data_IF_611979164024
#
_entry.id   IF_611979164024
#
_cell.length_a   1.000
_cell.length_b   1.000
_cell.length_c   1.000
_cell.angle_alpha   90.00
_cell.angle_beta   90.00
_cell.angle_gamma   90.00
#
_symmetry.space_group_name_H-M   'P 1'
#
loop_
_entity.id
_entity.type
_entity.pdbx_description
1 polymer ?
#
# COMPACT_ATOMS: atom_id res chain seq x y z
N UNK A 1 28.70 -11.16 14.49
CA UNK A 1 28.06 -10.85 13.52
C UNK A 1 26.39 -10.21 14.21
N UNK A 2 25.95 -10.90 15.37
CA UNK A 2 24.71 -10.79 15.88
C UNK A 2 24.78 -9.23 16.53
N UNK A 3 25.84 -8.66 17.53
CA UNK A 3 26.11 -7.42 17.46
C UNK A 3 25.72 -6.75 16.65
N UNK A 4 26.68 -6.38 15.71
CA UNK A 4 26.72 -5.50 14.31
C UNK A 4 25.54 -5.63 13.64
N UNK A 5 24.48 -6.50 13.61
CA UNK A 5 22.81 -6.84 13.24
C UNK A 5 21.86 -5.80 14.10
N UNK A 6 22.32 -6.29 15.44
CA UNK A 6 21.76 -5.07 16.48
C UNK A 6 22.02 -3.39 16.35
N UNK A 7 23.48 -3.55 16.24
CA UNK A 7 23.84 -2.03 15.98
C UNK A 7 23.04 -1.40 14.85
N UNK A 8 23.59 -2.17 13.49
CA UNK A 8 22.96 -1.59 12.28
C UNK A 8 21.10 -1.42 11.94
N UNK A 9 20.48 -1.92 13.20
CA UNK A 9 19.18 -1.71 13.49
C UNK A 9 19.18 -0.70 14.70
N UNK A 10 19.93 -0.49 15.44
CA UNK A 10 19.79 0.71 16.64
C UNK A 10 20.22 1.97 16.29
N UNK A 11 21.09 2.02 15.68
CA UNK A 11 21.66 3.10 15.80
C UNK A 11 21.20 4.27 14.74
N UNK A 12 20.66 3.69 13.89
CA UNK A 12 19.78 4.34 12.81
C UNK A 12 18.26 5.23 13.60
N UNK A 13 17.83 4.38 14.11
CA UNK A 13 16.73 4.86 15.14
C UNK A 13 17.13 5.78 16.25
N UNK A 14 18.36 5.44 16.88
CA UNK A 14 19.20 6.94 18.03
C UNK A 14 18.98 7.93 16.79
N UNK A 15 19.65 8.15 15.68
CA UNK A 15 19.99 9.17 15.11
C UNK A 15 18.83 10.07 14.60
N UNK A 16 18.03 9.20 14.12
CA UNK A 16 16.67 9.57 13.86
C UNK A 16 15.78 10.39 14.90
N UNK A 17 15.98 9.90 16.19
CA UNK A 17 15.65 10.31 17.58
C UNK A 17 16.14 11.50 17.60
N UNK A 18 17.59 11.75 17.64
CA UNK A 18 18.65 13.00 17.90
C UNK A 18 18.15 14.33 16.60
N UNK A 19 17.81 13.47 15.12
CA UNK A 19 17.30 14.43 14.27
C UNK A 19 15.95 14.82 14.24
N UNK A 20 14.85 14.25 15.55
CA UNK A 20 13.89 14.98 15.48
C UNK A 20 13.94 16.01 17.24
N UNK A 21 14.79 15.54 17.78
CA UNK A 21 15.00 16.34 19.15
C UNK A 21 15.47 17.81 18.73
N UNK A 22 16.14 17.49 17.91
CA UNK A 22 16.91 18.84 16.83
C UNK A 22 15.78 19.27 16.55
N UNK A 23 14.86 19.13 15.58
CA UNK A 23 14.00 19.96 14.76
C UNK A 23 13.16 20.76 15.89
N UNK A 24 12.67 19.85 17.06
CA UNK A 24 11.64 20.47 17.68
C UNK A 24 12.59 21.42 18.65
N UNK A 25 13.88 21.03 18.83
CA UNK A 25 14.48 22.55 19.43
C UNK A 25 14.59 23.56 18.68
N UNK A 26 14.80 23.80 17.50
CA UNK A 26 15.08 24.38 16.79
C UNK A 26 13.84 25.20 16.21
N UNK A 27 12.72 25.04 16.22
CA UNK A 27 11.31 25.24 15.99
C UNK A 27 11.03 25.09 14.54
N UNK A 28 11.36 24.16 14.28
CA UNK A 28 10.99 23.65 13.02
C UNK A 28 9.84 22.54 13.21
N UNK A 29 9.31 22.93 12.66
CA UNK A 29 7.30 22.49 13.06
C UNK A 29 7.31 21.02 12.11
N UNK A 30 7.81 19.89 12.69
CA UNK A 30 7.42 18.98 12.83
C UNK A 30 7.46 18.19 10.89
N UNK A 31 7.78 16.58 10.81
CA UNK A 31 7.55 16.30 9.50
C UNK A 31 6.53 14.51 9.86
N UNK A 32 5.70 14.60 8.91
CA UNK A 32 4.67 13.54 8.81
C UNK A 32 5.59 12.92 7.19
N UNK A 33 5.69 11.92 7.72
CA UNK A 33 6.31 10.84 6.65
C UNK A 33 5.28 9.58 6.52
N UNK A 34 4.67 9.68 5.51
CA UNK A 34 3.79 8.95 4.97
C UNK A 34 3.91 7.89 3.93
N UNK A 35 4.22 6.38 4.19
CA UNK A 35 4.59 5.69 3.30
C UNK A 35 2.84 4.91 2.81
N UNK A 36 3.16 4.47 1.47
CA UNK A 36 2.03 4.02 0.71
C UNK A 36 2.30 2.79 0.18
N UNK A 37 1.46 1.62 0.14
CA UNK A 37 1.58 0.44 -0.17
C UNK A 37 0.14 0.25 -1.07
N UNK A 38 -0.77 1.49 -1.18
CA UNK A 38 -1.43 1.41 -2.53
C UNK A 38 -1.43 1.82 -3.32
N UNK A 39 -1.11 1.76 -4.32
CA UNK A 39 -0.81 2.65 -5.89
C UNK A 39 -2.39 3.36 -6.25
N UNK A 40 -3.34 2.53 -6.03
CA UNK A 40 -4.48 3.90 -6.27
C UNK A 40 -5.32 4.74 -5.54
N UNK A 41 -4.65 4.59 -4.65
CA UNK A 41 -5.18 5.36 -3.01
C UNK A 41 -4.15 6.68 -3.20
N UNK A 42 -3.55 7.23 -4.21
CA UNK A 42 -2.63 8.03 -4.13
C UNK A 42 -3.53 9.33 -4.59
N UNK A 43 -4.57 9.19 -5.33
CA UNK A 43 -5.43 10.54 -5.51
C UNK A 43 -6.51 10.52 -4.04
N UNK A 44 -7.06 9.83 -3.28
CA UNK A 44 -7.53 10.27 -2.17
C UNK A 44 -6.61 10.79 -1.13
N UNK A 45 -5.30 10.05 -1.35
CA UNK A 45 -4.36 10.74 -0.41
C UNK A 45 -3.99 12.22 -0.35
N UNK A 46 -3.84 12.77 -2.02
CA UNK A 46 -3.93 14.19 -2.34
C UNK A 46 -4.73 14.81 -1.54
N UNK A 47 -6.12 14.47 -1.84
CA UNK A 47 -7.39 15.22 -1.24
C UNK A 47 -7.40 15.52 0.25
N UNK A 48 -6.64 14.27 1.19
CA UNK A 48 -6.37 14.52 2.44
C UNK A 48 -5.37 15.65 2.84
N UNK A 49 -4.26 15.47 2.01
CA UNK A 49 -2.85 16.00 2.49
C UNK A 49 -3.10 17.41 2.01
N UNK A 50 -3.22 18.10 1.35
CA UNK A 50 -4.23 19.18 0.55
C UNK A 50 -4.90 20.37 1.33
N UNK A 51 -5.73 19.71 2.38
CA UNK A 51 -6.34 20.52 3.29
C UNK A 51 -5.46 20.79 4.44
N UNK A 52 -4.99 19.57 4.71
CA UNK A 52 -4.19 19.32 5.62
C UNK A 52 -2.77 19.94 5.63
N UNK A 53 -2.22 20.78 5.13
CA UNK A 53 -1.22 21.49 4.59
C UNK A 53 -1.73 22.85 4.72
N UNK A 54 -2.99 23.31 4.39
CA UNK A 54 -3.43 24.54 4.63
C UNK A 54 -3.72 25.13 5.96
N UNK A 55 -4.28 23.77 6.39
CA UNK A 55 -4.46 23.92 7.98
C UNK A 55 -3.36 24.18 8.95
N UNK A 56 -1.94 23.33 8.55
CA UNK A 56 -0.78 22.99 9.02
C UNK A 56 0.28 24.05 8.26
N UNK A 57 0.51 25.20 7.73
CA UNK A 57 1.67 25.52 6.93
C UNK A 57 2.83 25.33 7.31
N UNK A 58 3.36 24.81 8.25
CA UNK A 58 4.72 24.45 9.01
C UNK A 58 4.86 23.06 9.33
N UNK A 59 4.06 22.14 8.48
CA UNK A 59 3.73 20.97 9.24
C UNK A 59 4.77 20.50 7.19
N UNK A 60 5.87 19.49 7.28
CA UNK A 60 6.18 18.98 5.83
C UNK A 60 6.10 17.57 5.38
N UNK A 61 5.16 17.52 4.83
CA UNK A 61 4.49 15.97 4.88
C UNK A 61 5.11 15.62 3.37
N UNK A 62 5.88 14.15 3.40
CA UNK A 62 6.74 13.51 2.76
C UNK A 62 5.94 11.98 2.98
N UNK A 63 5.51 12.07 1.42
CA UNK A 63 4.82 10.70 0.64
C UNK A 63 5.63 9.79 0.06
N UNK A 64 6.06 8.19 0.48
CA UNK A 64 7.26 7.70 0.11
C UNK A 64 6.24 6.41 -0.42
N UNK A 65 6.57 5.89 -2.00
CA UNK A 65 6.08 5.33 -2.27
C UNK A 65 6.65 3.89 -2.59
N UNK A 66 7.97 3.92 -1.78
CA UNK A 66 9.22 3.01 -1.80
C UNK A 66 8.51 1.72 -1.68
N UNK A 67 7.56 2.03 -0.54
CA UNK A 67 7.12 1.11 0.43
C UNK A 67 5.97 0.29 -0.33
N UNK A 68 5.64 -0.44 -1.52
CA UNK A 68 5.01 -0.86 -1.99
C UNK A 68 4.29 -1.61 -1.57
N UNK A 69 5.39 -2.75 -1.02
CA UNK A 69 5.04 -3.84 -0.36
C UNK A 69 6.06 -4.82 0.82
N UNK A 70 6.05 -3.74 1.94
CA UNK A 70 6.44 -4.08 3.03
C UNK A 70 6.67 -2.83 4.16
N UNK A 71 5.53 -1.88 3.74
CA UNK A 71 5.87 -0.63 5.06
C UNK A 71 5.25 -0.83 6.36
N UNK A 72 5.01 -1.70 6.82
CA UNK A 72 5.36 -1.74 8.20
C UNK A 72 6.72 -2.25 8.81
N UNK A 73 7.47 -3.12 7.74
CA UNK A 73 9.05 -2.64 8.53
C UNK A 73 9.55 -1.61 8.65
N UNK A 74 8.59 -0.22 7.62
CA UNK A 74 9.52 0.88 7.71
C UNK A 74 8.75 1.54 8.53
N UNK A 75 7.53 1.54 9.32
CA UNK A 75 6.66 2.04 10.95
C UNK A 75 7.72 1.27 11.68
N UNK A 76 7.95 -0.14 11.97
CA UNK A 76 9.02 -0.14 12.84
C UNK A 76 10.04 0.25 13.12
N UNK A 77 10.65 0.58 11.91
CA UNK A 77 12.14 1.28 11.77
C UNK A 77 12.05 2.64 11.68
N UNK A 78 11.10 3.34 12.07
CA UNK A 78 10.84 4.69 12.41
C UNK A 78 11.35 5.50 11.11
N UNK A 79 11.11 4.87 9.75
CA UNK A 79 11.25 5.64 8.54
C UNK A 79 10.05 6.17 7.87
N UNK A 80 8.86 5.67 8.51
CA UNK A 80 7.74 6.27 8.51
C UNK A 80 7.03 6.49 9.53
N UNK A 81 6.03 7.71 9.75
CA UNK A 81 4.96 7.61 11.02
C UNK A 81 3.55 7.51 10.35
N UNK A 82 3.34 6.70 9.27
CA UNK A 82 2.01 6.57 9.04
C UNK A 82 1.92 5.80 7.72
N UNK A 83 1.29 4.31 7.68
CA UNK A 83 1.24 3.48 6.55
C UNK A 83 0.08 3.77 6.06
N UNK A 84 -0.28 3.76 4.35
CA UNK A 84 -1.61 3.85 3.97
C UNK A 84 -1.57 2.42 3.05
N UNK A 85 -2.67 1.29 3.83
CA UNK A 85 -2.59 -0.35 3.31
C UNK A 85 -3.57 -0.77 2.98
N UNK A 86 -3.93 -1.33 2.20
CA UNK A 86 -4.90 -2.21 1.59
C UNK A 86 -5.36 -3.09 2.41
N UNK A 87 -4.13 -3.99 3.48
CA UNK A 87 -3.81 -5.37 3.78
C UNK A 87 -3.29 -5.02 5.06
N UNK A 88 -4.48 -5.11 5.93
CA UNK A 88 -3.96 -4.68 7.50
C UNK A 88 -3.24 -5.87 8.19
N UNK A 89 -1.87 -6.40 8.36
CA UNK A 89 -1.28 -7.20 8.87
C UNK A 89 -0.97 -7.02 10.60
N UNK A 90 -2.37 -7.07 10.96
CA UNK A 90 -2.76 -7.02 12.65
C UNK A 90 -0.97 -7.74 14.01
N UNK A 91 -0.26 -6.41 14.12
CA UNK A 91 0.97 -6.64 14.80
C UNK A 91 0.47 -6.26 15.93
N UNK A 92 1.48 -6.32 17.32
CA UNK A 92 1.37 -5.72 18.79
C UNK A 92 1.90 -4.29 18.10
N UNK A 93 1.32 -3.06 18.48
CA UNK A 93 2.32 -1.87 18.65
C UNK A 93 1.70 -1.40 17.37
N UNK A 94 1.15 -1.79 16.79
CA UNK A 94 0.65 -0.91 15.78
C UNK A 94 -1.26 -0.60 15.78
N UNK A 95 -1.74 0.29 15.54
CA UNK A 95 -3.02 0.73 15.18
C UNK A 95 -3.66 1.04 14.13
N UNK A 96 -4.46 0.21 13.75
CA UNK A 96 -5.29 0.71 12.61
C UNK A 96 -6.70 1.07 12.45
N UNK A 97 -6.34 1.94 11.32
CA UNK A 97 -8.26 2.97 11.60
C UNK A 97 -8.34 3.01 10.06
N UNK A 98 -9.71 2.13 9.82
CA UNK A 98 -10.33 2.44 8.63
C UNK A 98 -10.61 3.80 7.63
N UNK A 99 -10.08 4.00 6.69
CA UNK A 99 -10.74 5.40 6.34
C UNK A 99 -11.36 5.65 5.45
N UNK A 100 -11.67 4.75 4.10
CA UNK A 100 -12.64 4.56 3.51
C UNK A 100 -13.00 2.94 3.04
N UNK A 101 -13.82 2.81 2.54
CA UNK A 101 -14.74 1.42 1.77
C UNK A 101 -13.99 1.69 0.24
N UNK A 102 -13.90 0.34 -0.24
CA UNK A 102 -13.54 0.47 -1.81
C UNK A 102 -14.10 -1.20 -2.54
N UNK A 103 -14.08 -0.96 -3.54
CA UNK A 103 -14.93 -1.78 -4.87
C UNK A 103 -13.93 -2.39 -5.35
N UNK A 104 -13.56 -3.70 -5.75
CA UNK A 104 -12.74 -4.42 -6.49
C UNK A 104 -13.19 -4.72 -7.73
N UNK A 105 -12.41 -3.74 -8.66
CA UNK A 105 -13.54 -4.14 -10.22
C UNK A 105 -12.50 -5.24 -11.20
N UNK A 106 -12.91 -5.29 -12.14
CA UNK A 106 -12.33 -6.33 -12.97
C UNK A 106 -12.40 -5.74 -14.30
N UNK A 107 -11.31 -4.95 -14.70
CA UNK A 107 -10.70 -4.35 -15.94
C UNK A 107 -10.57 -5.21 -16.88
N UNK A 108 -11.22 -4.80 -18.03
CA UNK A 108 -11.21 -5.79 -19.20
C UNK A 108 -10.79 -5.06 -20.45
N UNK A 109 -10.08 -5.57 -21.63
CA UNK A 109 -10.40 -4.40 -23.06
C UNK A 109 -11.97 -4.19 -23.82
N UNK A 110 -12.13 -3.04 -24.27
CA UNK A 110 -13.59 -3.34 -24.96
C UNK A 110 -14.06 -4.13 -25.50
N UNK A 111 -13.33 -4.98 -26.57
CA UNK A 111 -13.88 -5.79 -27.16
C UNK A 111 -13.72 -6.96 -26.29
N UNK A 112 -13.66 -7.11 -24.84
CA UNK A 112 -13.50 -8.53 -24.15
C UNK A 112 -15.10 -8.91 -23.88
N UNK A 113 -15.35 -10.43 -23.81
CA UNK A 113 -16.82 -10.68 -23.64
C UNK A 113 -17.22 -10.46 -22.25
N UNK A 114 -16.62 -10.54 -21.36
CA UNK A 114 -16.84 -9.54 -19.74
C UNK A 114 -16.63 -8.16 -19.86
N UNK A 115 -17.07 -7.69 -20.86
CA UNK A 115 -16.59 -5.83 -21.25
C UNK A 115 -18.42 -5.25 -21.15
N UNK A 116 -19.48 -6.42 -21.20
CA UNK A 116 -20.89 -5.80 -21.14
C UNK A 116 -21.67 -6.05 -20.12
N UNK A 117 -20.82 -7.30 -19.07
CA UNK A 117 -21.64 -8.10 -18.45
C UNK A 117 -21.86 -7.33 -17.16
N UNK A 118 -22.92 -7.00 -16.11
CA UNK A 118 -23.14 -6.42 -15.30
C UNK A 118 -22.65 -6.81 -13.81
N UNK A 119 -22.14 -8.21 -13.67
CA UNK A 119 -21.08 -8.66 -12.91
C UNK A 119 -20.64 -9.98 -13.27
N UNK A 120 -19.55 -10.24 -12.87
CA UNK A 120 -18.47 -11.03 -13.73
C UNK A 120 -18.81 -12.69 -12.17
N UNK A 121 -18.64 -13.76 -12.63
CA UNK A 121 -18.69 -14.96 -11.81
C UNK A 121 -17.48 -15.35 -11.82
N UNK A 122 -16.44 -16.34 -10.73
CA UNK A 122 -15.45 -16.69 -10.97
C UNK A 122 -15.10 -18.11 -11.97
N UNK A 123 -15.98 -18.99 -12.15
CA UNK A 123 -15.97 -19.83 -13.47
C UNK A 123 -15.54 -19.28 -14.67
N UNK A 124 -16.02 -17.96 -15.06
CA UNK A 124 -15.66 -17.23 -16.13
C UNK A 124 -14.22 -16.96 -16.46
N UNK A 125 -13.14 -16.92 -15.15
CA UNK A 125 -11.89 -16.34 -15.32
C UNK A 125 -10.87 -17.23 -15.06
N UNK A 126 -11.56 -18.77 -15.50
CA UNK A 126 -10.47 -20.04 -15.80
C UNK A 126 -9.86 -20.53 -16.69
N UNK A 127 -10.63 -19.43 -17.98
CA UNK A 127 -9.64 -19.38 -19.50
C UNK A 127 -8.83 -17.99 -19.25
N UNK A 128 -9.05 -16.93 -18.54
CA UNK A 128 -8.37 -16.00 -18.98
C UNK A 128 -6.97 -15.60 -18.10
N UNK A 129 -6.45 -14.81 -18.28
CA UNK A 129 -5.01 -13.98 -17.75
C UNK A 129 -5.15 -12.66 -17.03
N UNK A 130 -5.12 -13.71 -15.73
CA UNK A 130 -5.13 -13.02 -14.60
C UNK A 130 -4.21 -11.75 -13.97
N UNK A 131 -4.04 -10.50 -14.25
CA UNK A 131 -2.97 -9.60 -13.84
C UNK A 131 -3.50 -8.85 -12.27
N UNK A 132 -2.39 -9.09 -11.54
CA UNK A 132 -2.51 -8.51 -10.79
C UNK A 132 -1.43 -7.55 -10.06
N UNK A 133 -1.34 -7.18 -8.69
CA UNK A 133 0.28 -6.76 -7.97
C UNK A 133 1.12 -7.92 -7.51
N UNK A 134 2.08 -7.81 -7.46
CA UNK A 134 3.20 -8.58 -7.39
C UNK A 134 3.68 -8.92 -5.84
N UNK A 135 2.08 -9.55 -4.80
CA UNK A 135 2.09 -9.79 -3.60
C UNK A 135 1.76 -11.21 -3.77
N UNK A 136 2.13 -11.68 -2.40
CA UNK A 136 1.61 -13.42 -2.40
C UNK A 136 -0.03 -13.58 -2.34
N UNK A 137 0.21 -14.26 -3.18
CA UNK A 137 -1.52 -15.11 -3.83
C UNK A 137 -2.28 -14.87 -2.45
N UNK A 138 -2.07 -15.25 -1.17
CA UNK A 138 -2.79 -15.38 -0.05
C UNK A 138 -3.30 -13.46 0.26
N UNK A 139 -2.77 -12.71 -0.38
CA UNK A 139 -3.07 -10.85 0.47
C UNK A 139 -3.72 -10.81 -0.64
N UNK A 140 -3.85 -10.97 -1.70
CA UNK A 140 -4.91 -10.72 -2.75
C UNK A 140 -6.32 -11.18 -2.87
N UNK A 141 -7.37 -10.20 -2.48
CA UNK A 141 -8.80 -10.30 -2.12
C UNK A 141 -9.59 -11.01 -3.18
N UNK A 142 -9.19 -10.78 -4.66
CA UNK A 142 -9.04 -11.71 -6.11
C UNK A 142 -9.48 -12.82 -5.94
N UNK A 143 -7.96 -13.54 -5.14
CA UNK A 143 -8.14 -14.81 -4.80
C UNK A 143 -8.80 -15.76 -3.30
N UNK A 144 -8.35 -14.65 -2.41
CA UNK A 144 -8.89 -14.93 -1.06
C UNK A 144 -10.76 -14.68 -1.28
N UNK A 145 -11.58 -13.98 -1.52
CA UNK A 145 -12.71 -13.46 -1.63
C UNK A 145 -13.52 -14.01 -2.37
N UNK A 146 -12.64 -14.31 -3.73
CA UNK A 146 -13.53 -14.65 -4.90
C UNK A 146 -13.55 -15.86 -5.63
N UNK A 147 -11.92 -16.49 -6.03
CA UNK A 147 -11.59 -17.42 -6.59
C UNK A 147 -11.43 -18.65 -5.76
N UNK A 148 -10.83 -18.56 -4.69
CA UNK A 148 -10.23 -19.42 -4.00
C UNK A 148 -12.04 -20.37 -3.45
N UNK A 149 -12.51 -19.72 -2.72
CA UNK A 149 -13.66 -19.97 -2.34
C UNK A 149 -14.52 -20.55 -3.66
N UNK A 150 -14.54 -20.23 -4.60
CA UNK A 150 -15.31 -21.05 -5.61
C UNK A 150 -14.17 -22.35 -6.53
N UNK A 151 -13.32 -22.20 -5.95
CA UNK A 151 -12.82 -23.63 -6.33
C UNK A 151 -11.95 -22.85 -7.86
N UNK A 152 -11.73 -21.91 -8.12
CA UNK A 152 -11.42 -21.76 -9.52
C UNK A 152 -10.09 -21.03 -9.21
N UNK A 153 -9.33 -21.74 -10.68
CA UNK A 153 -7.99 -21.03 -10.53
C UNK A 153 -7.73 -20.15 -12.02
N UNK A 154 -7.21 -18.87 -13.02
CA UNK A 154 -7.24 -18.86 -14.20
C UNK A 154 -6.14 -19.68 -14.44
N UNK A 155 -6.49 -19.60 -15.85
CA UNK A 155 -5.38 -20.14 -16.70
C UNK A 155 -3.78 -19.48 -16.59
N UNK A 156 -3.61 -18.66 -16.36
CA UNK A 156 -2.28 -17.93 -15.88
C UNK A 156 -2.50 -16.82 -15.03
N UNK A 157 -1.84 -16.82 -13.63
CA UNK A 157 -1.28 -15.36 -13.55
C UNK A 157 -0.23 -14.10 -13.79
N UNK A 158 -0.02 -13.28 -14.13
CA UNK A 158 0.74 -12.11 -14.21
C UNK A 158 0.85 -11.26 -13.21
N UNK A 159 2.13 -10.87 -12.63
CA UNK A 159 2.17 -9.71 -11.65
C UNK A 159 3.35 -8.51 -12.33
N UNK A 160 2.44 -7.50 -11.82
CA UNK A 160 2.67 -5.76 -12.28
C UNK A 160 2.22 -5.27 -11.50
N UNK A 161 3.46 -4.25 -11.18
CA UNK A 161 3.65 -3.73 -10.02
C UNK A 161 2.19 -2.48 -10.08
N UNK A 162 2.32 -1.47 -10.88
CA UNK A 162 1.74 -0.49 -11.21
C UNK A 162 0.57 -0.72 -11.71
N UNK A 163 -0.19 0.22 -11.60
CA UNK A 163 -1.93 -0.22 -12.41
C UNK A 163 -2.05 0.58 -13.85
N UNK A 164 -1.25 1.45 -13.75
CA UNK A 164 -0.99 2.17 -15.41
C UNK A 164 -0.33 1.53 -16.61
N UNK A 165 0.68 0.46 -15.94
CA UNK A 165 1.15 -0.65 -16.91
C UNK A 165 -0.01 -1.86 -16.78
N UNK A 166 -0.55 -2.41 -16.03
CA UNK A 166 -1.57 -3.27 -16.27
C UNK A 166 -2.58 -2.62 -16.98
N UNK A 167 -3.37 -1.30 -16.84
CA UNK A 167 -4.55 -1.33 -17.97
C UNK A 167 -4.42 -0.72 -19.78
N UNK A 168 -2.50 -1.24 -19.88
CA UNK A 168 -2.05 -0.64 -21.35
C UNK A 168 -1.92 -2.17 -21.34
N UNK A 169 -1.87 -3.28 -20.69
CA UNK A 169 -1.44 -5.04 -21.49
C UNK A 169 -2.68 -5.33 -22.06
#
# INVERSE_FOLDING_TARGET
>A
QYLLAVANRVLPQLDLAEERLGQFAQGERGALRIGMECHPCYQWLLKVVSPYLAAWPDVDVDVKQKFQFGGIGALFGYEIDLLVTPDPLFKPGLKFEPVFDYEQVLVVPKGHALATAAYVKPQQLTQEVLISYPVDIERLDIYNQFLLPAGVTPKRHKAIETTDIMVQM
#
